data_IF_414383659784
#
_entry.id   IF_414383659784
#
_cell.length_a   1.000
_cell.length_b   1.000
_cell.length_c   1.000
_cell.angle_alpha   90.00
_cell.angle_beta   90.00
_cell.angle_gamma   90.00
#
_symmetry.space_group_name_H-M   'P 1'
#
loop_
_entity.id
_entity.type
_entity.pdbx_description
1 polymer ?
#
# COMPACT_ATOMS: atom_id res chain seq x y z
N UNK A 1 -19.50 39.20 -15.93
CA UNK A 1 -18.00 39.02 -15.23
C UNK A 1 -18.03 38.06 -14.02
N UNK A 2 -18.13 36.85 -14.73
CA UNK A 2 -18.28 35.50 -13.49
C UNK A 2 -17.06 35.18 -13.79
N UNK A 3 -16.49 34.80 -11.47
CA UNK A 3 -15.00 34.22 -11.14
C UNK A 3 -15.39 32.98 -11.56
N UNK A 4 -14.11 32.28 -11.88
CA UNK A 4 -14.22 30.90 -11.96
C UNK A 4 -14.11 30.08 -10.89
N UNK A 5 -14.63 28.85 -10.74
CA UNK A 5 -15.09 28.34 -9.80
C UNK A 5 -13.74 27.45 -9.52
N UNK A 6 -12.66 27.39 -8.81
CA UNK A 6 -11.55 26.32 -8.63
C UNK A 6 -11.81 25.08 -8.23
N UNK A 7 -11.77 24.16 -9.26
CA UNK A 7 -12.02 22.63 -8.32
C UNK A 7 -11.39 22.20 -7.32
N UNK A 8 -12.08 22.50 -6.85
CA UNK A 8 -11.76 21.78 -4.86
C UNK A 8 -11.44 20.20 -5.24
N UNK A 9 -10.13 19.71 -4.90
CA UNK A 9 -10.05 18.30 -4.58
C UNK A 9 -11.03 18.01 -3.85
N UNK A 10 -11.46 16.85 -3.87
CA UNK A 10 -12.83 16.00 -2.77
C UNK A 10 -11.76 15.85 -1.77
N UNK A 11 -11.82 17.18 -0.70
CA UNK A 11 -11.51 16.63 1.30
C UNK A 11 -12.56 15.44 1.03
N UNK A 12 -11.89 14.32 1.03
CA UNK A 12 -11.95 13.27 1.75
C UNK A 12 -11.47 13.26 3.01
N UNK A 13 -12.09 12.80 4.47
CA UNK A 13 -11.68 13.10 5.44
C UNK A 13 -10.39 12.19 5.31
N UNK A 14 -9.03 12.89 6.00
CA UNK A 14 -7.60 11.99 6.45
C UNK A 14 -8.70 11.60 7.19
N UNK A 15 -8.47 9.87 7.63
CA UNK A 15 -8.61 9.36 8.40
C UNK A 15 -7.34 9.21 9.16
N UNK A 16 -6.93 10.06 9.90
CA UNK A 16 -5.50 10.23 10.44
C UNK A 16 -4.94 9.43 10.61
N UNK A 17 -4.28 8.69 9.61
CA UNK A 17 -3.40 7.30 9.97
C UNK A 17 -2.29 7.83 11.13
N UNK A 18 -1.99 8.16 12.20
CA UNK A 18 -0.68 9.17 12.88
C UNK A 18 -0.50 7.80 13.99
N UNK A 19 0.24 7.08 14.03
CA UNK A 19 0.73 5.99 14.56
C UNK A 19 1.05 6.60 15.68
N UNK A 20 2.12 8.05 16.28
CA UNK A 20 2.16 8.60 17.25
C UNK A 20 1.15 8.82 18.41
N UNK A 21 -0.13 9.74 17.63
CA UNK A 21 -1.46 9.59 18.16
C UNK A 21 -1.96 8.63 18.81
N UNK A 22 -1.84 8.02 17.55
CA UNK A 22 -3.04 6.62 18.02
C UNK A 22 -2.01 5.34 18.79
N UNK A 23 -0.81 5.38 19.17
CA UNK A 23 -0.03 4.54 20.10
C UNK A 23 -0.66 5.43 21.84
N UNK A 24 -0.11 5.94 21.32
CA UNK A 24 -0.61 6.92 23.19
C UNK A 24 -2.14 6.18 23.34
N UNK A 25 -2.78 6.90 22.59
CA UNK A 25 -4.36 6.49 22.55
C UNK A 25 -4.76 5.15 22.58
N UNK A 26 -4.52 4.27 21.78
CA UNK A 26 -4.69 2.84 22.06
C UNK A 26 -4.05 2.09 23.27
N UNK A 27 -3.31 2.61 24.03
CA UNK A 27 -2.36 2.31 25.15
C UNK A 27 -3.68 2.66 25.80
N UNK A 28 -3.70 3.88 26.30
CA UNK A 28 -4.40 4.45 26.77
C UNK A 28 -5.68 4.29 27.25
N UNK A 29 -6.64 3.62 25.84
CA UNK A 29 -7.58 3.31 26.17
C UNK A 29 -7.75 1.73 26.32
N UNK A 30 -6.88 1.10 26.14
CA UNK A 30 -6.65 -0.37 26.59
C UNK A 30 -6.50 -0.58 28.12
N UNK A 31 -6.05 0.64 28.67
CA UNK A 31 -5.79 0.62 30.39
C UNK A 31 -7.03 1.08 30.62
N UNK A 32 -7.70 2.44 29.94
CA UNK A 32 -8.99 2.52 30.78
C UNK A 32 -9.59 1.58 30.76
N UNK A 33 -10.29 0.91 29.29
CA UNK A 33 -10.64 -0.56 29.87
C UNK A 33 -10.47 -1.60 30.76
N UNK A 34 -9.29 -1.84 31.23
CA UNK A 34 -8.51 -3.02 31.89
C UNK A 34 -9.20 -2.13 33.75
N UNK A 35 -8.82 -0.94 33.87
CA UNK A 35 -8.62 -0.38 34.95
C UNK A 35 -10.06 -0.31 35.29
N UNK A 36 -11.21 0.18 34.35
CA UNK A 36 -12.66 0.55 34.69
C UNK A 36 -12.83 -0.89 34.88
N UNK A 37 -12.95 -1.54 34.18
CA UNK A 37 -13.23 -3.24 34.58
C UNK A 37 -12.85 -4.06 35.96
N UNK A 38 -11.97 -3.32 36.47
CA UNK A 38 -11.15 -3.80 37.75
C UNK A 38 -11.49 -2.90 38.96
N UNK A 39 -12.01 -1.35 38.80
CA UNK A 39 -12.78 -0.80 39.64
C UNK A 39 -13.96 -1.38 39.84
N UNK A 40 -15.05 -1.70 38.60
CA UNK A 40 -16.17 -2.23 38.89
C UNK A 40 -15.86 -3.84 39.67
N UNK A 41 -15.07 -4.33 39.44
CA UNK A 41 -15.41 -5.66 39.98
C UNK A 41 -15.05 -5.36 41.45
N UNK A 42 -13.84 -4.89 41.75
CA UNK A 42 -13.50 -3.92 43.24
C UNK A 42 -14.85 -3.61 43.98
N UNK A 43 -15.57 -2.61 43.36
CA UNK A 43 -16.47 -2.00 43.81
C UNK A 43 -17.43 -2.94 44.34
N UNK A 44 -17.85 -4.25 43.91
CA UNK A 44 -18.43 -5.47 43.85
C UNK A 44 -17.79 -6.80 44.80
N UNK A 45 -16.86 -5.97 45.42
CA UNK A 45 -16.00 -7.01 46.60
C UNK A 45 -16.26 -6.86 47.32
N UNK A 46 -15.71 -8.03 48.39
CA UNK A 46 -15.61 -7.72 50.42
C UNK A 46 -14.39 -6.87 50.49
N UNK A 47 -14.23 -6.49 51.63
CA UNK A 47 -13.45 -5.51 52.14
C UNK A 47 -11.71 -6.21 52.34
N UNK A 48 -11.44 -7.07 52.07
CA UNK A 48 -10.22 -7.91 52.22
C UNK A 48 -8.99 -7.68 51.13
N UNK A 49 -9.63 -6.77 50.01
CA UNK A 49 -9.33 -6.91 48.66
C UNK A 49 -8.24 -5.18 48.40
N UNK A 50 -7.45 -5.30 47.36
CA UNK A 50 -6.76 -3.73 47.45
C UNK A 50 -7.81 -2.75 47.15
N UNK A 51 -7.59 -1.39 47.87
CA UNK A 51 -8.59 0.08 48.31
C UNK A 51 -8.60 0.31 46.52
N UNK A 52 -9.90 1.31 46.35
CA UNK A 52 -9.82 1.88 45.06
C UNK A 52 -8.72 2.94 45.13
N UNK A 53 -8.27 3.27 46.11
CA UNK A 53 -6.93 4.42 45.70
C UNK A 53 -5.96 3.81 45.35
N UNK A 54 -5.39 2.00 45.93
CA UNK A 54 -4.27 1.60 45.13
C UNK A 54 -4.62 1.48 44.02
N UNK A 55 -5.66 0.77 43.44
CA UNK A 55 -5.89 0.59 42.11
C UNK A 55 -5.47 2.10 41.40
N UNK A 56 -6.24 2.97 41.70
CA UNK A 56 -6.04 4.33 40.98
C UNK A 56 -4.24 4.78 41.14
N UNK A 57 -3.64 4.46 42.17
CA UNK A 57 -2.30 4.61 42.16
C UNK A 57 -1.24 3.90 41.26
N UNK A 58 -1.88 2.24 41.01
CA UNK A 58 -1.04 1.60 39.90
C UNK A 58 -1.88 2.13 38.62
N UNK A 59 -3.24 2.53 38.50
CA UNK A 59 -3.43 3.27 36.69
C UNK A 59 -2.57 4.46 36.44
N UNK A 60 -1.78 5.36 37.54
CA UNK A 60 -1.65 6.44 37.43
C UNK A 60 -0.02 5.66 37.65
N UNK A 61 0.92 4.74 37.97
CA UNK A 61 1.95 4.50 37.74
C UNK A 61 1.83 3.66 36.17
N UNK A 62 0.90 3.22 35.65
CA UNK A 62 0.96 3.22 34.24
C UNK A 62 0.63 4.08 33.47
N UNK A 63 -0.11 5.16 33.25
CA UNK A 63 -0.20 5.92 32.52
C UNK A 63 0.72 7.26 32.52
N UNK A 64 1.35 7.50 33.90
CA UNK A 64 2.01 8.28 33.23
C UNK A 64 3.72 8.25 33.43
N UNK A 65 3.98 6.44 32.27
CA UNK A 65 4.99 6.29 31.42
C UNK A 65 5.93 6.12 32.02
N UNK A 66 6.13 4.76 32.84
CA UNK A 66 7.58 4.29 33.25
C UNK A 66 8.25 3.95 32.20
N UNK A 67 9.39 4.68 31.90
CA UNK A 67 10.21 4.23 30.83
C UNK A 67 10.27 2.81 30.50
N UNK A 68 10.37 1.81 31.44
CA UNK A 68 10.11 0.56 31.28
C UNK A 68 8.84 -0.07 30.08
N UNK A 69 8.14 0.46 30.78
CA UNK A 69 6.80 0.15 30.17
C UNK A 69 6.72 0.71 28.30
N UNK A 70 7.37 2.17 28.80
CA UNK A 70 7.15 2.88 27.26
C UNK A 70 8.38 1.88 26.55
N UNK A 71 9.39 1.29 26.71
CA UNK A 71 10.32 0.23 26.11
C UNK A 71 9.36 -1.04 25.35
N UNK A 72 8.86 -1.62 26.55
CA UNK A 72 8.14 -2.80 26.51
C UNK A 72 6.84 -2.85 25.57
N UNK A 73 5.89 -1.58 25.31
CA UNK A 73 5.08 -1.36 24.53
C UNK A 73 5.77 -1.06 22.63
N UNK A 74 6.82 -0.38 22.86
CA UNK A 74 7.16 0.16 21.61
C UNK A 74 8.15 -1.44 21.05
N UNK A 75 8.48 -2.32 21.86
CA UNK A 75 8.91 -3.64 21.42
C UNK A 75 8.13 -4.85 20.86
N UNK A 76 6.69 -4.31 21.78
CA UNK A 76 5.44 -5.40 21.50
C UNK A 76 5.14 -4.86 19.58
N UNK A 77 5.10 -3.48 19.21
CA UNK A 77 4.53 -2.67 18.61
C UNK A 77 5.74 -3.31 17.16
N UNK A 78 6.86 -2.96 17.62
CA UNK A 78 7.86 -3.20 16.46
C UNK A 78 7.92 -4.69 16.03
N UNK A 79 7.46 -5.43 17.34
CA UNK A 79 7.17 -6.84 16.60
C UNK A 79 5.64 -7.23 16.13
N UNK A 80 4.58 -6.84 16.32
CA UNK A 80 3.32 -6.09 15.83
C UNK A 80 3.60 -6.17 13.88
N UNK A 81 4.20 -4.96 14.15
CA UNK A 81 4.26 -4.54 12.80
C UNK A 81 5.16 -5.39 11.43
N UNK A 82 6.23 -6.03 12.46
CA UNK A 82 7.31 -6.89 11.59
C UNK A 82 6.01 -7.81 10.97
N UNK A 83 5.45 -9.00 12.64
CA UNK A 83 4.60 -10.24 12.24
C UNK A 83 3.56 -9.66 11.37
N UNK A 84 2.93 -8.09 11.10
CA UNK A 84 2.20 -7.93 10.03
C UNK A 84 2.44 -7.70 8.63
N UNK A 85 3.51 -7.24 8.86
CA UNK A 85 4.68 -7.22 7.34
C UNK A 85 4.86 -8.54 6.47
N UNK A 86 4.93 -9.35 7.63
CA UNK A 86 5.60 -10.80 7.13
C UNK A 86 4.22 -11.68 7.00
N UNK A 87 3.08 -11.20 8.01
CA UNK A 87 2.15 -11.79 7.47
C UNK A 87 1.06 -11.32 5.80
N UNK A 88 1.41 -10.13 5.90
CA UNK A 88 0.89 -9.45 4.54
C UNK A 88 1.79 -9.87 3.04
N UNK A 89 3.23 -10.09 3.97
CA UNK A 89 3.88 -10.77 2.40
C UNK A 89 3.70 -12.12 2.04
N UNK A 90 3.44 -12.73 3.07
CA UNK A 90 2.56 -14.09 2.57
C UNK A 90 1.53 -14.15 1.82
N UNK A 91 0.88 -13.21 1.95
CA UNK A 91 -0.94 -13.19 1.70
C UNK A 91 -0.46 -12.67 0.61
N UNK A 92 0.39 -11.83 0.31
CA UNK A 92 1.11 -11.35 -0.70
C UNK A 92 1.19 -12.16 -2.25
N UNK A 93 1.57 -13.37 -1.66
CA UNK A 93 2.29 -14.45 -2.43
C UNK A 93 1.49 -15.68 -2.70
N UNK A 94 -0.12 -15.51 -2.24
CA UNK A 94 -1.06 -16.03 -2.10
C UNK A 94 -2.39 -15.79 -3.20
N UNK A 95 -2.47 -14.07 -3.37
CA UNK A 95 -3.25 -13.14 -3.59
C UNK A 95 -2.65 -12.92 -5.59
N UNK A 96 -3.19 -13.84 -6.89
CA UNK A 96 -3.08 -13.80 -8.05
C UNK A 96 -3.51 -12.12 -8.69
N UNK A 97 -4.19 -11.27 -8.04
CA UNK A 97 -4.57 -10.20 -8.98
C UNK A 97 -3.50 -8.92 -8.31
N UNK A 98 -3.16 -9.27 -6.80
CA UNK A 98 -1.71 -8.24 -6.78
C UNK A 98 -0.30 -8.96 -7.13
N UNK A 99 -0.27 -10.37 -7.70
CA UNK A 99 1.12 -10.75 -8.40
C UNK A 99 0.73 -10.06 -9.91
N UNK A 100 -0.40 -10.63 -10.33
CA UNK A 100 -0.36 -10.03 -11.50
C UNK A 100 0.29 -8.43 -11.70
N UNK A 101 -0.67 -7.42 -10.42
CA UNK A 101 0.07 -5.82 -10.44
C UNK A 101 1.34 -6.06 -10.54
N UNK A 102 2.09 -7.32 -10.03
CA UNK A 102 3.69 -6.57 -9.66
C UNK A 102 4.54 -7.47 -10.73
N UNK A 103 3.69 -8.11 -11.37
CA UNK A 103 4.37 -8.93 -12.55
C UNK A 103 4.49 -7.94 -13.69
N UNK A 104 3.69 -6.27 -13.54
CA UNK A 104 4.06 -5.47 -14.66
C UNK A 104 5.24 -4.32 -14.05
N UNK A 105 5.81 -4.81 -13.19
CA UNK A 105 6.94 -4.01 -12.89
C UNK A 105 8.06 -4.95 -11.72
N UNK A 106 7.80 -6.05 -11.94
CA UNK A 106 8.62 -7.22 -10.98
C UNK A 106 10.08 -6.60 -11.06
N UNK A 107 10.91 -6.43 -12.68
CA UNK A 107 11.74 -5.98 -13.11
C UNK A 107 12.96 -5.12 -12.23
N UNK A 108 12.13 -4.28 -11.56
CA UNK A 108 12.30 -3.10 -11.20
C UNK A 108 12.44 -3.04 -9.64
N UNK A 109 12.23 -4.37 -9.39
CA UNK A 109 12.48 -4.77 -7.64
C UNK A 109 13.44 -4.83 -7.70
N UNK A 110 13.75 -4.19 -6.04
CA UNK A 110 15.51 -4.73 -5.62
C UNK A 110 15.32 -6.44 -5.70
N UNK A 111 16.27 -7.09 -6.06
CA UNK A 111 16.87 -8.12 -5.77
C UNK A 111 16.60 -9.02 -4.33
N UNK A 112 16.09 -9.58 -4.28
CA UNK A 112 16.38 -10.77 -2.84
C UNK A 112 17.45 -10.55 -2.30
N UNK A 113 18.68 -11.18 -2.83
CA UNK A 113 19.67 -11.40 -2.60
C UNK A 113 20.53 -10.41 -2.66
N UNK A 114 20.35 -9.21 -2.73
CA UNK A 114 21.01 -7.80 -2.49
C UNK A 114 21.61 -7.64 -1.07
N UNK A 115 22.56 -7.30 -1.04
CA UNK A 115 22.94 -6.42 0.11
C UNK A 115 22.14 -5.61 1.08
N UNK A 116 21.99 -6.13 1.92
CA UNK A 116 21.25 -5.17 3.17
C UNK A 116 21.88 -4.02 3.92
N UNK A 117 23.25 -3.76 3.06
CA UNK A 117 23.62 -2.79 3.62
C UNK A 117 23.19 -1.59 3.62
N UNK A 118 22.35 -1.58 2.87
CA UNK A 118 21.10 -0.10 3.50
C UNK A 118 21.06 0.66 2.50
N UNK A 119 21.31 0.50 1.39
CA UNK A 119 20.87 1.01 -0.28
C UNK A 119 20.02 0.76 -1.08
N UNK A 120 18.88 0.45 -0.99
CA UNK A 120 18.62 0.29 -2.42
C UNK A 120 18.96 1.55 -3.83
N UNK A 121 19.61 0.64 -4.63
CA UNK A 121 19.47 1.60 -5.99
C UNK A 121 18.71 2.20 -6.28
N UNK A 122 19.28 3.64 -6.74
CA UNK A 122 18.09 4.82 -6.89
C UNK A 122 17.10 4.28 -8.08
N UNK A 123 17.66 3.51 -9.38
CA UNK A 123 16.62 2.82 -10.34
C UNK A 123 16.27 1.90 -9.82
N UNK A 124 15.97 0.92 -8.66
CA UNK A 124 15.40 0.13 -7.98
C UNK A 124 14.41 0.51 -7.58
N UNK A 125 12.89 -0.58 -7.02
CA UNK A 125 11.95 -0.09 -6.17
C UNK A 125 12.13 -1.12 -5.22
N UNK A 126 12.20 -0.37 -3.14
CA UNK A 126 12.53 -1.50 -2.59
C UNK A 126 11.02 -2.55 -2.39
N UNK A 127 11.58 -3.55 -2.07
CA UNK A 127 10.38 -4.90 -2.00
C UNK A 127 9.66 -4.10 -0.50
N UNK A 128 9.61 -4.23 -0.10
CA UNK A 128 9.03 -3.55 1.57
C UNK A 128 7.83 -1.98 1.59
N UNK A 129 7.94 -1.58 0.28
CA UNK A 129 7.15 -0.51 -0.48
C UNK A 129 5.51 -1.45 -0.68
N UNK A 130 5.78 -2.89 -1.36
CA UNK A 130 5.04 -3.79 -1.80
C UNK A 130 3.61 -3.32 -0.76
N UNK A 131 3.73 -3.93 -0.14
CA UNK A 131 2.41 -3.99 1.33
C UNK A 131 1.18 -2.35 0.73
N UNK A 132 2.05 -1.31 1.01
CA UNK A 132 1.99 0.26 1.08
C UNK A 132 1.22 0.39 -0.18
N UNK A 133 1.69 -0.05 -1.42
CA UNK A 133 1.35 0.29 -2.48
C UNK A 133 -0.48 -0.87 -2.40
N UNK A 134 -0.15 -2.36 -2.54
CA UNK A 134 -1.42 -2.60 -2.88
C UNK A 134 -2.47 -2.21 -1.71
N UNK A 135 -2.14 -1.13 -1.16
CA UNK A 135 -3.12 -0.46 0.20
C UNK A 135 -3.77 0.58 -0.63
N UNK A 136 -2.70 0.97 -1.47
CA UNK A 136 -3.33 2.84 -2.08
C UNK A 136 -3.30 1.95 -3.67
N UNK A 137 -3.44 0.99 -4.41
CA UNK A 137 -4.12 0.52 -5.06
C UNK A 137 -5.18 0.55 -4.83
N UNK A 138 -5.85 0.01 -3.80
CA UNK A 138 -6.92 -0.50 -3.36
C UNK A 138 -7.74 0.56 -3.29
N UNK A 139 -7.39 1.70 -2.94
CA UNK A 139 -7.86 3.04 -2.33
C UNK A 139 -8.38 3.67 -4.17
N UNK A 140 -7.50 3.26 -4.63
CA UNK A 140 -7.44 4.07 -6.15
C UNK A 140 -8.37 3.11 -6.61
N UNK A 141 -8.58 2.03 -7.19
CA UNK A 141 -9.19 1.15 -8.36
C UNK A 141 -11.19 0.66 -7.33
N UNK A 142 -10.55 1.09 -5.74
CA UNK A 142 -12.14 1.11 -5.16
C UNK A 142 -12.26 -0.69 -5.02
N UNK A 143 -12.73 -0.84 -3.59
CA UNK A 143 -13.25 -2.31 -3.07
C UNK A 143 -13.62 -3.48 -3.94
N UNK A 144 -15.03 -2.74 -4.72
CA UNK A 144 -15.96 -3.53 -5.73
C UNK A 144 -14.85 -4.12 -6.86
N UNK A 145 -14.03 -3.32 -6.93
CA UNK A 145 -13.11 -3.58 -8.77
C UNK A 145 -11.99 -4.52 -8.25
N UNK A 146 -11.08 -4.58 -6.80
CA UNK A 146 -10.46 -4.99 -6.50
C UNK A 146 -11.08 -6.50 -6.11
N UNK A 147 -12.29 -6.59 -5.30
CA UNK A 147 -13.07 -7.84 -5.07
C UNK A 147 -13.70 -8.79 -6.35
N UNK A 148 -13.95 -8.01 -7.29
CA UNK A 148 -14.61 -8.91 -8.73
C UNK A 148 -13.21 -9.35 -9.68
N UNK A 149 -12.11 -8.18 -9.18
CA UNK A 149 -10.90 -8.52 -10.22
C UNK A 149 -10.02 -9.99 -9.46
N UNK A 150 -9.67 -10.07 -8.23
CA UNK A 150 -8.95 -10.78 -7.35
C UNK A 150 -9.90 -12.17 -7.43
N UNK A 151 -11.72 -12.12 -7.77
CA UNK A 151 -12.29 -13.11 -7.90
C UNK A 151 -11.77 -13.74 -8.93
N UNK A 152 -12.03 -12.84 -10.20
CA UNK A 152 -11.61 -13.58 -11.81
C UNK A 152 -10.13 -14.27 -11.94
N UNK A 153 -8.85 -13.59 -11.63
CA UNK A 153 -8.08 -14.09 -11.54
C UNK A 153 -7.85 -15.21 -10.79
N UNK A 154 -8.82 -15.60 -9.29
CA UNK A 154 -8.86 -16.90 -8.67
C UNK A 154 -9.69 -18.37 -9.28
N UNK A 155 -10.60 -17.47 -10.10
CA UNK A 155 -11.48 -18.28 -11.04
C UNK A 155 -10.75 -19.25 -11.97
N UNK A 156 -9.48 -18.42 -12.99
CA UNK A 156 -8.75 -18.87 -13.73
C UNK A 156 -7.89 -19.37 -13.84
N UNK A 157 -7.34 -18.82 -12.15
CA UNK A 157 -6.15 -19.48 -11.91
C UNK A 157 -6.48 -21.36 -11.51
N UNK A 158 -7.91 -21.53 -11.06
CA UNK A 158 -8.20 -22.93 -10.70
C UNK A 158 -8.04 -23.46 -11.92
N UNK A 159 -9.14 -23.07 -13.00
CA UNK A 159 -9.44 -23.61 -14.30
C UNK A 159 -7.93 -23.87 -14.93
N UNK A 160 -6.99 -23.32 -14.92
CA UNK A 160 -5.87 -23.40 -15.59
C UNK A 160 -5.10 -24.66 -15.00
N UNK A 161 -4.97 -24.86 -13.72
CA UNK A 161 -4.65 -25.64 -12.41
C UNK A 161 -5.31 -26.98 -13.06
N UNK A 162 -6.88 -26.77 -13.12
CA UNK A 162 -7.51 -28.17 -13.41
C UNK A 162 -7.31 -28.73 -14.83
N UNK A 163 -6.89 -27.50 -15.78
CA UNK A 163 -6.77 -28.28 -17.19
C UNK A 163 -5.11 -28.59 -17.33
N UNK A 164 -4.20 -28.41 -16.89
CA UNK A 164 -2.45 -27.99 -17.23
C UNK A 164 -2.06 -29.12 -15.92
N UNK A 165 -2.83 -29.51 -14.72
CA UNK A 165 -2.56 -30.42 -13.68
C UNK A 165 -0.99 -29.77 -13.53
N UNK A 166 0.13 -30.83 -13.54
CA UNK A 166 1.18 -30.22 -12.87
C UNK A 166 2.00 -29.49 -13.62
N UNK A 167 1.30 -29.16 -14.83
CA UNK A 167 2.32 -28.27 -16.37
C UNK A 167 2.03 -27.02 -16.12
N UNK A 168 0.98 -26.50 -14.91
CA UNK A 168 0.35 -24.99 -14.99
C UNK A 168 1.96 -24.72 -14.38
N UNK A 169 2.24 -23.15 -14.93
CA UNK A 169 2.76 -22.17 -14.39
C UNK A 169 2.03 -20.47 -14.83
N UNK A 170 3.14 -20.05 -13.94
CA UNK A 170 2.28 -19.09 -13.91
C UNK A 170 2.26 -17.87 -15.15
N UNK A 171 3.66 -18.59 -16.33
CA UNK A 171 3.50 -17.76 -17.57
C UNK A 171 1.99 -18.13 -18.52
N UNK A 172 1.80 -19.43 -17.95
CA UNK A 172 0.64 -19.48 -18.36
C UNK A 172 -0.94 -18.87 -17.91
N UNK A 173 -0.90 -18.58 -16.90
CA UNK A 173 -1.81 -18.14 -15.96
C UNK A 173 -1.50 -15.87 -16.58
N UNK A 174 -0.16 -15.75 -16.82
CA UNK A 174 0.00 -14.20 -17.45
C UNK A 174 -0.67 -14.12 -18.94
N UNK A 175 -0.22 -15.40 -19.59
CA UNK A 175 -0.40 -15.32 -20.84
C UNK A 175 -1.87 -15.20 -21.49
N UNK A 176 -2.97 -15.81 -20.03
CA UNK A 176 -4.35 -15.84 -20.53
C UNK A 176 -5.10 -14.73 -20.90
N UNK A 177 -5.99 -14.38 -21.79
CA UNK A 177 -6.26 -13.33 -22.40
C UNK A 177 -7.37 -12.59 -21.43
N UNK A 178 -8.13 -13.65 -20.44
CA UNK A 178 -8.79 -12.64 -19.16
C UNK A 178 -7.98 -11.92 -18.20
N UNK A 179 -6.77 -12.95 -17.89
CA UNK A 179 -6.28 -12.15 -17.17
C UNK A 179 -5.20 -10.88 -17.43
N UNK A 180 -4.59 -10.52 -18.53
CA UNK A 180 -4.69 -9.85 -19.26
C UNK A 180 -5.60 -8.71 -19.41
N UNK A 181 -6.70 -9.08 -19.49
CA UNK A 181 -7.76 -8.06 -19.96
C UNK A 181 -7.77 -7.39 -18.09
N UNK A 182 -8.02 -8.31 -17.10
CA UNK A 182 -8.44 -7.59 -15.76
C UNK A 182 -6.72 -7.07 -15.73
N UNK A 183 -5.63 -7.63 -15.69
CA UNK A 183 -4.16 -6.23 -15.71
C UNK A 183 -4.15 -5.07 -16.50
N UNK A 184 -4.83 -5.14 -17.52
CA UNK A 184 -4.83 -3.30 -18.96
C UNK A 184 -5.61 -2.96 -18.28
N UNK A 185 -6.97 -3.49 -17.49
CA UNK A 185 -8.38 -2.52 -16.64
C UNK A 185 -7.18 -2.12 -15.78
N UNK A 186 -7.16 -2.74 -14.85
CA UNK A 186 -6.64 -2.08 -13.39
C UNK A 186 -4.75 -0.83 -13.77
N UNK A 187 -4.32 -1.25 -14.56
CA UNK A 187 -3.08 -0.61 -14.54
C UNK A 187 -3.90 0.55 -15.13
N UNK A 188 -4.69 0.80 -16.37
CA UNK A 188 -5.13 2.12 -17.21
C UNK A 188 -6.04 2.53 -15.91
N UNK A 189 -6.83 2.30 -15.22
CA UNK A 189 -7.44 2.85 -13.85
C UNK A 189 -6.34 3.32 -13.22
N UNK A 190 -5.34 2.72 -12.65
CA UNK A 190 -4.31 3.57 -11.82
C UNK A 190 -3.44 4.52 -12.56
N UNK A 191 -3.25 4.72 -13.83
CA UNK A 191 -2.57 5.67 -14.98
C UNK A 191 -3.59 6.86 -14.41
N UNK A 192 -4.83 6.62 -15.08
CA UNK A 192 -5.99 7.76 -15.34
C UNK A 192 -6.09 8.64 -13.87
N UNK A 193 -6.13 7.91 -12.67
CA UNK A 193 -6.41 8.50 -11.64
C UNK A 193 -5.29 9.81 -11.38
N UNK A 194 -4.01 9.65 -12.14
CA UNK A 194 -3.63 11.41 -11.92
C UNK A 194 -3.75 12.17 -12.88
N UNK A 195 -4.52 12.15 -14.36
CA UNK A 195 -5.40 12.82 -14.83
C UNK A 195 -5.86 13.79 -14.72
N UNK A 196 -6.08 14.57 -13.22
CA UNK A 196 -6.70 15.59 -13.06
C UNK A 196 -5.80 16.55 -12.34
N UNK A 197 -5.05 15.77 -11.44
CA UNK A 197 -3.92 16.92 -10.50
C UNK A 197 -3.05 15.43 -10.23
N UNK A 198 -2.07 16.09 -11.30
CA UNK A 198 -1.01 14.94 -11.19
C UNK A 198 -0.36 15.17 -9.97
N UNK A 199 0.30 16.27 -9.53
CA UNK A 199 1.11 16.71 -8.54
C UNK A 199 0.77 16.30 -7.37
N UNK A 200 -0.67 17.09 -7.08
CA UNK A 200 -1.30 16.32 -5.60
C UNK A 200 -1.28 15.21 -5.61
N UNK A 201 -1.75 14.22 -6.78
CA UNK A 201 -1.65 12.80 -6.78
C UNK A 201 -0.54 12.13 -6.49
N UNK A 202 0.50 12.16 -6.76
CA UNK A 202 1.99 12.12 -7.10
C UNK A 202 2.55 12.58 -5.55
N UNK A 203 2.03 13.78 -4.85
CA UNK A 203 2.71 13.59 -3.69
C UNK A 203 2.12 13.09 -2.34
N UNK A 204 0.53 12.24 -2.69
CA UNK A 204 -0.10 11.36 -2.24
C UNK A 204 0.52 10.60 -1.91
N UNK A 205 0.69 9.43 -3.65
CA UNK A 205 1.07 8.23 -3.43
C UNK A 205 2.79 8.07 -3.32
N UNK A 206 3.32 9.14 -3.40
CA UNK A 206 5.05 8.90 -2.41
C UNK A 206 4.96 8.79 -0.84
N UNK A 207 3.99 9.78 -0.54
CA UNK A 207 3.41 9.83 0.78
C UNK A 207 3.11 8.34 1.32
N UNK A 208 2.38 7.57 0.40
CA UNK A 208 1.15 6.66 1.50
C UNK A 208 2.40 5.35 1.02
N UNK A 209 3.26 5.37 -0.05
CA UNK A 209 4.49 4.18 -0.02
C UNK A 209 4.94 4.44 1.47
N UNK A 210 5.55 5.87 1.22
CA UNK A 210 6.28 6.18 2.72
C UNK A 210 6.20 5.60 4.19
N UNK A 211 4.58 5.33 3.94
CA UNK A 211 3.93 5.90 5.33
C UNK A 211 4.15 4.86 6.60
N UNK A 212 4.42 3.19 6.41
CA UNK A 212 5.01 2.56 6.76
C UNK A 212 6.78 2.27 6.93
N UNK A 213 7.40 3.12 6.07
CA UNK A 213 8.64 3.78 6.44
C UNK A 213 8.73 4.19 7.62
N UNK A 214 8.03 5.11 8.23
CA UNK A 214 8.27 5.67 9.42
C UNK A 214 8.54 5.37 10.73
N UNK A 215 8.07 3.80 10.55
CA UNK A 215 8.59 2.94 12.38
C UNK A 215 10.02 2.64 12.31
N UNK A 216 10.34 2.20 10.53
CA UNK A 216 11.69 1.69 10.51
C UNK A 216 12.80 2.78 11.01
N UNK A 217 12.49 4.16 10.47
CA UNK A 217 13.81 5.46 10.48
C UNK A 217 14.04 6.14 12.00
N UNK A 218 12.98 5.35 12.96
CA UNK A 218 14.20 5.77 14.08
C UNK A 218 15.30 4.94 14.65
N UNK A 219 15.51 3.97 13.89
CA UNK A 219 16.81 2.77 14.16
C UNK A 219 17.69 3.05 13.50
N UNK A 220 18.52 4.21 12.45
CA UNK A 220 19.09 4.86 11.85
C UNK A 220 19.65 3.48 10.43
N UNK A 221 18.47 2.95 10.04
CA UNK A 221 18.32 2.18 8.89
C UNK A 221 17.49 3.30 7.68
N UNK A 222 18.32 3.98 7.92
CA UNK A 222 18.64 4.48 5.97
C UNK A 222 17.72 5.52 5.05
N UNK A 223 17.28 6.68 5.21
CA UNK A 223 16.94 6.93 4.17
C UNK A 223 16.69 6.57 2.53
N UNK A 224 17.71 5.75 2.64
CA UNK A 224 17.88 4.60 0.98
C UNK A 224 16.13 3.91 0.73
N UNK A 225 15.56 3.61 1.64
CA UNK A 225 14.39 2.37 1.31
C UNK A 225 13.47 3.53 1.09
N UNK A 226 13.35 5.06 1.02
CA UNK A 226 12.09 5.58 0.98
C UNK A 226 11.93 6.10 -0.38
N UNK A 227 10.70 5.36 -0.62
CA UNK A 227 9.91 5.74 -1.90
C UNK A 227 10.14 7.31 -2.44
N UNK A 228 10.75 7.33 -3.72
CA UNK A 228 11.05 8.76 -4.24
C UNK A 228 9.85 8.72 -5.68
N UNK A 229 10.21 10.49 -6.30
CA UNK A 229 9.17 10.56 -6.99
C UNK A 229 10.32 9.87 -8.02
N UNK A 230 11.64 9.75 -8.21
CA UNK A 230 12.39 9.02 -9.75
C UNK A 230 11.60 7.29 -9.42
N UNK A 231 11.48 7.03 -8.25
CA UNK A 231 11.21 5.48 -7.83
C UNK A 231 9.31 5.68 -8.46
N UNK A 232 8.68 6.18 -8.29
CA UNK A 232 7.35 6.72 -8.66
C UNK A 232 7.61 6.60 -10.33
N UNK A 233 8.53 7.21 -10.90
CA UNK A 233 8.45 7.22 -12.89
C UNK A 233 8.58 5.84 -13.04
N UNK A 234 9.81 5.48 -12.55
CA UNK A 234 10.16 4.02 -12.83
C UNK A 234 9.09 3.07 -12.96
N UNK A 235 7.93 3.01 -11.40
CA UNK A 235 6.75 2.35 -11.21
C UNK A 235 5.80 2.61 -12.41
N UNK A 236 5.33 3.62 -12.49
CA UNK A 236 4.16 4.43 -13.78
C UNK A 236 4.69 3.83 -15.11
N UNK A 237 6.25 4.24 -15.64
CA UNK A 237 6.27 3.72 -16.67
C UNK A 237 6.78 2.09 -16.99
N UNK A 238 6.80 1.50 -15.77
CA UNK A 238 6.93 -0.08 -15.86
C UNK A 238 5.11 -0.48 -16.36
N UNK A 239 4.55 0.12 -15.61
CA UNK A 239 2.99 -0.13 -15.46
C UNK A 239 2.50 0.09 -16.97
N UNK A 240 2.95 1.67 -17.21
CA UNK A 240 2.35 1.97 -18.75
C UNK A 240 2.76 1.27 -19.76
N UNK A 241 4.07 0.86 -20.14
CA UNK A 241 4.10 -0.27 -20.68
C UNK A 241 3.29 -1.47 -21.20
N UNK A 242 2.34 -2.07 -20.35
CA UNK A 242 1.37 -2.89 -20.62
C UNK A 242 -0.03 -2.25 -21.21
N UNK A 243 -0.22 -1.13 -20.94
CA UNK A 243 -1.38 -0.20 -21.30
C UNK A 243 -0.77 0.90 -22.52
N UNK A 244 0.47 0.69 -23.02
CA UNK A 244 0.96 1.65 -24.33
C UNK A 244 0.54 0.71 -25.69
N UNK A 245 -0.34 2.09 -26.10
CA UNK A 245 -0.90 1.43 -27.23
C UNK A 245 0.06 2.43 -28.46
N UNK A 246 0.96 3.02 -28.38
CA UNK A 246 2.66 3.43 -29.21
C UNK A 246 2.98 2.45 -29.65
N UNK A 247 3.37 1.50 -28.65
CA UNK A 247 4.27 0.22 -28.59
C UNK A 247 3.59 -0.85 -29.04
N UNK A 248 2.23 -1.04 -29.25
CA UNK A 248 1.45 -2.46 -29.84
C UNK A 248 1.65 -2.05 -31.08
N UNK A 249 1.61 -3.69 -31.90
CA UNK A 249 1.01 -3.70 -32.95
C UNK A 249 -0.29 -3.67 -33.41
N UNK A 250 -0.88 -3.57 -34.25
CA UNK A 250 -2.40 -3.29 -34.79
C UNK A 250 -3.24 -4.41 -33.91
N UNK A 251 -3.31 -5.51 -34.03
CA UNK A 251 -3.93 -6.29 -33.46
C UNK A 251 -3.86 -6.24 -31.45
N UNK A 252 -2.61 -6.31 -30.84
CA UNK A 252 -2.82 -5.66 -29.95
C UNK A 252 -3.38 -4.26 -29.44
N UNK A 253 -3.34 -3.50 -29.85
CA UNK A 253 -3.85 -2.00 -30.22
C UNK A 253 -5.27 -2.12 -29.85
N UNK A 254 -5.95 -2.92 -31.06
CA UNK A 254 -7.27 -3.33 -31.30
C UNK A 254 -8.07 -4.11 -29.77
N UNK A 255 -6.90 -4.87 -29.34
CA UNK A 255 -7.46 -5.46 -27.74
C UNK A 255 -7.39 -4.90 -26.93
N UNK A 256 -6.21 -4.19 -26.62
CA UNK A 256 -6.24 -3.28 -25.87
C UNK A 256 -7.31 -1.85 -25.56
N UNK A 257 -7.72 -1.58 -26.80
CA UNK A 257 -9.03 -0.87 -26.68
C UNK A 257 -10.36 -1.34 -26.69
N UNK A 258 -10.64 -2.47 -26.78
CA UNK A 258 -11.49 -3.04 -26.61
C UNK A 258 -11.62 -3.58 -24.66
N UNK A 259 -10.71 -3.80 -24.21
CA UNK A 259 -10.73 -4.12 -23.12
C UNK A 259 -10.59 -2.93 -22.04
N UNK A 260 -9.99 -1.70 -22.20
CA UNK A 260 -9.89 -0.39 -21.48
C UNK A 260 -10.63 0.80 -22.53
N UNK A 261 -10.89 1.17 -23.25
CA UNK A 261 -11.87 1.92 -24.14
C UNK A 261 -10.75 2.72 -24.36
N UNK A 262 -11.07 3.55 -26.23
CA UNK A 262 -10.10 4.76 -26.70
C UNK A 262 -9.40 5.78 -25.76
N UNK A 263 -10.59 6.29 -24.74
CA UNK A 263 -10.46 7.88 -24.56
C UNK A 263 -9.52 7.32 -22.96
N UNK A 264 -9.65 6.21 -22.47
CA UNK A 264 -8.90 5.79 -21.28
C UNK A 264 -7.57 5.63 -21.97
N UNK A 265 -7.31 5.31 -22.83
CA UNK A 265 -5.86 5.12 -23.59
C UNK A 265 -5.33 6.07 -24.12
N UNK A 266 -5.86 7.52 -24.73
CA UNK A 266 -5.80 8.98 -24.66
C UNK A 266 -5.46 9.25 -23.57
N UNK A 267 -6.00 8.91 -22.89
CA UNK A 267 -5.69 9.48 -21.18
C UNK A 267 -4.10 9.19 -20.92
N UNK A 268 -4.22 7.73 -20.76
CA UNK A 268 -2.68 7.35 -20.35
C UNK A 268 -1.76 7.60 -21.45
N UNK A 269 -1.54 8.17 -22.66
CA UNK A 269 -0.97 8.40 -23.61
C UNK A 269 -0.12 10.37 -23.15
N UNK A 270 -1.85 10.81 -22.47
CA UNK A 270 -1.24 12.06 -21.67
C UNK A 270 -0.67 11.91 -20.94
N UNK A 271 -0.74 11.27 -19.15
CA UNK A 271 -0.14 10.70 -18.01
C UNK A 271 1.24 10.27 -18.16
N UNK A 272 1.39 9.58 -19.79
CA UNK A 272 2.42 9.31 -19.95
C UNK A 272 3.98 10.37 -20.33
N UNK A 273 3.40 11.47 -20.84
CA UNK A 273 4.05 12.69 -21.22
C UNK A 273 4.18 13.09 -19.83
N UNK A 274 3.53 13.54 -19.10
CA UNK A 274 3.62 14.14 -17.07
C UNK A 274 4.61 12.95 -16.46
N UNK A 275 4.36 11.76 -16.90
CA UNK A 275 5.48 10.86 -16.02
C UNK A 275 7.12 11.10 -16.60
N UNK A 276 6.98 11.27 -17.40
CA UNK A 276 8.55 10.98 -18.47
C UNK A 276 9.28 12.72 -18.06
N UNK A 277 8.86 13.95 -17.93
CA UNK A 277 9.02 14.90 -17.19
C UNK A 277 9.47 14.58 -15.65
N UNK A 278 8.70 13.15 -15.01
CA UNK A 278 9.46 13.88 -13.64
C UNK A 278 10.99 13.11 -13.59
N UNK A 279 11.30 13.77 -12.78
CA UNK A 279 13.01 14.04 -12.17
C UNK A 279 13.62 15.02 -13.57
N UNK A 280 13.12 15.27 -14.87
CA UNK A 280 13.30 15.80 -15.62
C UNK A 280 13.69 17.38 -15.37
N UNK A 281 12.75 17.72 -14.05
CA UNK A 281 13.45 18.43 -13.28
C UNK A 281 14.66 18.52 -12.31
N UNK A 282 15.60 18.54 -12.47
CA UNK A 282 17.03 18.69 -11.66
C UNK A 282 16.77 20.55 -11.66
N UNK A 283 15.96 21.21 -11.11
CA UNK A 283 16.11 22.33 -11.23
C UNK A 283 16.65 22.95 -9.57
N UNK A 284 17.79 23.30 -9.14
CA UNK A 284 17.93 23.73 -8.25
C UNK A 284 18.45 22.97 -6.75
#
# INVERSE_FOLDING_TARGET
>A
MAEPLQPECPNAPMAKFSSEPSFRATVEALMNLYFNALREKFAAAPASGLTRAEVDAIYDYFKDGSPELDSYYRTLFETYDRIKAQSMMNSMRTDEFNRLLVESFEDYLVDRAAPKDGKAPPDRIPREVLPALFHATRQILGSEFVETSAKACHDIRRILEQRDGPAFSWDTFYSDPKVLQVQQRAIARIVVYFREDFEGKKKWIVKALNYNAGGSIKGGVASSYLFTEGRLKILLLAMIRRVDAGAMNAEARAVLARNVGEERIKTVERVKMDVKILDDKRLF
#
